data_IF_399266935057
#
_entry.id   IF_399266935057
#
_cell.length_a   1.000
_cell.length_b   1.000
_cell.length_c   1.000
_cell.angle_alpha   90.00
_cell.angle_beta   90.00
_cell.angle_gamma   90.00
#
_symmetry.space_group_name_H-M   'P 1'
#
loop_
_entity.id
_entity.type
_entity.pdbx_description
1 polymer ?
#
# COMPACT_ATOMS: atom_id res chain seq x y z
N UNK A 1 -11.43 -10.66 -18.56
CA UNK A 1 -10.52 -9.24 -17.85
C UNK A 1 -11.50 -8.95 -16.89
N UNK A 2 -11.47 -8.96 -15.33
CA UNK A 2 -12.02 -8.40 -14.63
C UNK A 2 -11.44 -6.99 -14.09
N UNK A 3 -11.74 -6.16 -15.14
CA UNK A 3 -11.30 -4.73 -14.90
C UNK A 3 -12.61 -4.37 -13.42
N UNK A 4 -11.78 -4.00 -12.78
CA UNK A 4 -12.26 -3.22 -11.12
C UNK A 4 -12.97 -2.23 -11.56
N UNK A 5 -14.48 -2.57 -12.02
CA UNK A 5 -15.28 -1.40 -12.36
C UNK A 5 -15.69 -0.80 -10.92
N UNK A 6 -15.48 -0.94 -9.58
CA UNK A 6 -16.25 -0.67 -8.88
C UNK A 6 -15.27 0.11 -7.88
N UNK A 7 -15.77 1.12 -7.39
CA UNK A 7 -14.35 2.07 -6.06
C UNK A 7 -13.89 1.09 -5.29
N UNK A 8 -13.54 1.20 -5.02
CA UNK A 8 -12.07 0.34 -4.48
C UNK A 8 -11.24 1.11 -3.58
N UNK A 9 -10.64 0.48 -1.95
CA UNK A 9 -9.67 0.90 -1.59
C UNK A 9 -8.60 -0.02 -1.70
N UNK A 10 -7.08 0.68 -1.34
CA UNK A 10 -5.84 -0.59 -1.30
C UNK A 10 -5.17 0.33 -0.26
N UNK A 11 -3.99 -0.70 0.17
CA UNK A 11 -3.05 -0.92 0.86
C UNK A 11 -1.49 -1.23 0.19
N UNK A 12 -0.67 0.06 0.00
CA UNK A 12 0.54 -0.79 -0.46
C UNK A 12 1.49 -0.93 0.95
N UNK A 13 2.01 -1.93 0.68
CA UNK A 13 3.37 -1.97 1.65
C UNK A 13 4.15 -1.89 1.03
N UNK A 14 5.04 -0.82 1.89
CA UNK A 14 5.99 0.06 1.65
C UNK A 14 7.64 -0.81 2.57
N UNK A 15 8.93 -0.75 1.67
CA UNK A 15 9.50 -0.95 2.35
C UNK A 15 10.86 0.28 2.23
N UNK A 16 11.59 0.92 3.00
CA UNK A 16 12.41 1.29 3.30
C UNK A 16 13.95 0.96 3.97
N UNK A 17 14.90 0.69 3.31
CA UNK A 17 16.21 -0.41 3.52
C UNK A 17 17.00 0.16 4.18
N UNK A 18 17.18 1.63 4.62
CA UNK A 18 18.00 2.63 5.14
C UNK A 18 17.19 3.97 5.47
N UNK A 19 17.78 4.50 6.69
CA UNK A 19 17.36 5.87 6.70
C UNK A 19 17.37 7.05 5.81
N UNK A 20 16.05 6.95 5.25
CA UNK A 20 16.58 8.68 3.97
C UNK A 20 15.36 9.83 4.54
N UNK A 21 15.86 10.74 3.84
CA UNK A 21 15.45 12.00 4.17
C UNK A 21 15.42 12.15 2.54
N UNK A 22 13.82 12.90 2.25
CA UNK A 22 13.59 13.25 1.07
C UNK A 22 12.46 14.39 0.90
N UNK A 23 12.53 15.40 -0.44
CA UNK A 23 11.32 16.60 -0.55
C UNK A 23 10.52 16.08 -1.13
N UNK A 24 9.35 15.74 -0.27
CA UNK A 24 7.56 15.52 -0.53
C UNK A 24 7.20 16.69 -0.81
N UNK A 25 7.06 17.12 -2.26
CA UNK A 25 5.76 18.35 -3.27
C UNK A 25 6.49 19.68 -2.06
N UNK A 26 4.86 20.06 -1.71
CA UNK A 26 5.17 21.34 -1.18
C UNK A 26 4.99 20.75 0.51
N UNK A 27 4.56 19.80 0.86
CA UNK A 27 5.23 19.32 2.27
C UNK A 27 6.23 19.37 2.88
N UNK A 28 7.56 19.37 2.11
CA UNK A 28 8.77 19.90 2.48
C UNK A 28 9.24 18.46 2.86
N UNK A 29 10.29 18.62 3.82
CA UNK A 29 11.28 17.45 4.28
C UNK A 29 10.36 16.60 4.94
N UNK A 30 10.65 15.37 4.69
CA UNK A 30 10.15 14.05 5.13
C UNK A 30 11.39 12.96 5.93
N UNK A 31 11.93 12.44 6.93
CA UNK A 31 12.59 11.75 7.56
C UNK A 31 11.69 10.71 7.34
N UNK A 32 12.30 9.15 6.87
CA UNK A 32 11.99 7.88 6.53
C UNK A 32 12.52 7.04 7.36
N UNK A 33 12.78 7.12 8.14
CA UNK A 33 13.77 5.76 8.94
C UNK A 33 13.72 4.72 8.37
N UNK A 34 14.65 3.42 8.24
CA UNK A 34 14.38 2.22 7.95
C UNK A 34 13.11 2.04 8.54
N UNK A 35 12.33 0.55 8.05
CA UNK A 35 11.18 0.19 8.12
C UNK A 35 10.34 -0.08 7.02
N UNK A 36 9.44 -0.74 7.64
CA UNK A 36 7.83 -1.16 6.76
C UNK A 36 6.66 -0.23 6.86
N UNK A 37 6.40 0.10 5.61
CA UNK A 37 5.22 1.19 6.26
C UNK A 37 4.02 0.90 4.80
N UNK A 38 3.05 1.47 5.51
CA UNK A 38 1.90 1.58 4.89
C UNK A 38 1.13 2.66 4.20
N UNK A 39 0.77 2.78 2.81
CA UNK A 39 -0.15 3.49 2.37
C UNK A 39 -1.27 3.24 1.65
N UNK A 40 -2.41 3.65 2.31
CA UNK A 40 -3.82 3.61 1.91
C UNK A 40 -4.06 4.61 0.68
N UNK A 41 -5.04 4.24 -0.18
CA UNK A 41 -5.53 5.12 -1.11
C UNK A 41 -6.44 4.15 -1.69
N UNK A 42 -7.66 5.08 -2.38
CA UNK A 42 -8.53 4.41 -3.31
C UNK A 42 -8.65 4.75 -4.27
N UNK A 43 -8.97 4.30 -5.29
CA UNK A 43 -10.08 4.37 -6.35
C UNK A 43 -11.29 4.20 -7.32
N UNK A 44 -11.80 5.16 -7.43
CA UNK A 44 -13.34 5.04 -7.62
C UNK A 44 -13.59 4.73 -9.24
N UNK A 45 -12.21 4.93 -10.27
CA UNK A 45 -12.57 4.06 -11.77
C UNK A 45 -10.55 3.80 -11.56
N UNK A 46 -10.20 2.58 -11.94
CA UNK A 46 -9.00 2.83 -12.87
C UNK A 46 -8.05 2.87 -11.70
N UNK A 47 -8.29 1.47 -10.71
CA UNK A 47 -7.56 0.69 -9.80
C UNK A 47 -5.75 0.03 -10.81
N UNK A 48 -6.04 -0.34 -11.93
CA UNK A 48 -5.12 -1.45 -12.49
C UNK A 48 -4.26 -0.18 -13.07
N UNK A 49 -4.68 0.81 -13.77
CA UNK A 49 -3.62 2.11 -13.98
C UNK A 49 -3.10 2.59 -12.69
N UNK A 50 -3.72 3.03 -11.68
CA UNK A 50 -2.90 3.11 -10.47
C UNK A 50 -1.99 2.67 -10.05
N UNK A 51 -2.45 1.21 -9.47
CA UNK A 51 -1.04 0.20 -8.89
C UNK A 51 -0.44 0.26 -10.20
N UNK A 52 -0.19 0.16 -11.40
CA UNK A 52 0.94 0.24 -12.49
C UNK A 52 1.56 2.01 -12.37
N UNK A 53 1.36 2.67 -11.89
CA UNK A 53 1.77 3.96 -11.71
C UNK A 53 2.56 3.82 -10.79
N UNK A 54 2.04 3.91 -9.36
CA UNK A 54 2.96 3.08 -7.92
C UNK A 54 4.04 2.37 -8.39
N UNK A 55 4.23 0.90 -8.94
CA UNK A 55 5.12 0.08 -9.28
C UNK A 55 5.79 0.72 -10.27
N UNK A 56 5.53 1.74 -11.26
CA UNK A 56 6.54 2.30 -12.01
C UNK A 56 7.90 3.42 -11.37
N UNK A 57 8.70 2.99 -11.80
CA UNK A 57 10.04 4.05 -11.58
C UNK A 57 9.94 5.37 -11.99
N UNK A 58 10.10 5.28 -13.31
CA UNK A 58 10.00 6.54 -14.37
C UNK A 58 8.66 7.47 -14.54
N UNK A 59 8.76 8.36 -13.81
CA UNK A 59 7.14 8.90 -13.93
C UNK A 59 7.58 10.51 -12.96
N UNK A 60 6.72 11.09 -13.37
CA UNK A 60 6.54 12.96 -13.18
C UNK A 60 5.53 12.68 -11.85
N UNK A 61 6.43 12.84 -10.65
CA UNK A 61 5.72 13.01 -9.20
C UNK A 61 4.31 14.11 -8.75
N UNK A 62 3.45 13.50 -8.73
CA UNK A 62 2.33 14.36 -8.80
C UNK A 62 1.65 14.24 -7.03
N UNK A 63 1.58 13.09 -6.78
CA UNK A 63 0.89 12.73 -4.91
C UNK A 63 2.06 12.28 -4.18
N UNK A 64 2.02 12.34 -3.05
CA UNK A 64 2.92 12.20 -2.30
C UNK A 64 3.78 10.52 -2.35
N UNK A 65 2.98 10.01 -2.38
CA UNK A 65 3.14 8.30 -2.39
C UNK A 65 4.29 8.62 -3.75
N UNK A 66 3.90 9.40 -4.85
CA UNK A 66 5.07 9.42 -6.32
C UNK A 66 6.49 9.31 -6.05
N UNK A 67 6.36 11.08 -5.21
CA UNK A 67 7.91 11.28 -4.28
C UNK A 67 8.41 9.77 -3.44
N UNK A 68 7.15 9.20 -2.73
CA UNK A 68 8.26 8.39 -1.16
C UNK A 68 8.61 7.57 -1.97
N UNK A 69 7.72 6.81 -3.16
CA UNK A 69 8.63 5.51 -4.23
C UNK A 69 9.55 5.98 -4.95
N UNK A 70 9.63 6.98 -5.01
CA UNK A 70 11.08 7.37 -6.07
C UNK A 70 12.12 6.28 -5.06
N UNK A 71 12.16 5.99 -3.49
CA UNK A 71 13.49 6.10 -2.41
C UNK A 71 13.05 4.32 -2.04
N UNK A 72 11.50 4.36 -1.88
CA UNK A 72 10.51 3.07 -1.26
C UNK A 72 10.26 1.99 -2.77
N UNK A 73 10.84 0.86 -1.54
CA UNK A 73 10.02 -0.02 -2.78
C UNK A 73 8.55 -0.95 -1.82
N UNK A 74 7.59 -1.07 -3.31
CA UNK A 74 6.53 -1.77 -2.80
C UNK A 74 7.14 -2.82 -2.66
N UNK A 75 6.63 -3.92 -1.93
CA UNK A 75 6.53 -5.20 -1.69
C UNK A 75 5.10 -5.70 -1.79
N UNK A 76 4.09 -5.34 -1.21
CA UNK A 76 2.67 -6.04 -1.18
C UNK A 76 1.41 -4.74 -2.19
N UNK A 77 1.00 -5.67 -2.07
CA UNK A 77 -0.74 -4.64 -2.45
C UNK A 77 -1.56 -5.57 -1.95
N UNK A 78 -2.93 -5.01 -0.76
CA UNK A 78 -4.17 -5.35 -0.73
C UNK A 78 -5.16 -4.53 -1.13
N UNK A 79 -6.16 -4.83 -2.11
CA UNK A 79 -7.00 -4.37 -2.60
C UNK A 79 -8.55 -4.81 -1.88
N UNK A 80 -9.18 -3.80 -1.67
CA UNK A 80 -10.35 -3.87 -0.87
C UNK A 80 -11.58 -3.28 -1.64
N UNK A 81 -12.78 -3.81 -1.77
CA UNK A 81 -13.74 -2.87 -2.43
C UNK A 81 -14.38 -2.40 -1.54
N UNK A 82 -14.94 -1.20 -1.87
CA UNK A 82 -15.63 0.23 -1.26
C UNK A 82 -14.38 1.02 -1.06
N UNK A 83 -15.07 2.74 -0.97
CA UNK A 83 -13.73 3.50 -0.54
C UNK A 83 -13.82 3.83 0.98
N UNK A 84 -13.09 2.94 1.69
CA UNK A 84 -12.60 2.46 3.06
C UNK A 84 -11.43 2.96 3.60
N UNK A 85 -11.05 3.74 2.50
CA UNK A 85 -9.54 4.20 2.47
C UNK A 85 -8.98 4.78 4.24
N UNK A 86 -10.27 5.90 4.72
CA UNK A 86 -9.68 6.29 5.99
C UNK A 86 -10.01 5.15 6.87
N UNK A 87 -11.39 4.32 6.98
CA UNK A 87 -11.71 3.33 7.81
C UNK A 87 -10.42 2.28 7.92
N UNK A 88 -9.47 2.13 7.23
CA UNK A 88 -8.20 1.14 6.83
C UNK A 88 -7.58 2.03 7.92
N UNK A 89 -6.91 3.23 7.39
CA UNK A 89 -6.08 3.53 8.68
C UNK A 89 -6.77 3.93 9.81
N UNK A 90 -7.74 4.65 10.24
CA UNK A 90 -7.81 4.54 11.20
C UNK A 90 -8.03 3.06 12.42
N UNK A 91 -8.16 1.94 11.49
CA UNK A 91 -8.61 0.71 12.26
C UNK A 91 -7.17 0.35 12.58
N UNK A 92 -6.27 0.53 11.82
CA UNK A 92 -4.82 0.55 11.58
C UNK A 92 -4.18 1.28 12.59
N UNK A 93 -4.26 2.43 12.79
CA UNK A 93 -3.99 3.03 13.92
C UNK A 93 -4.32 2.57 15.31
N UNK A 94 -5.67 2.59 15.31
CA UNK A 94 -6.32 2.05 16.88
C UNK A 94 -5.80 1.04 17.24
N UNK A 95 -5.38 0.22 16.40
CA UNK A 95 -5.18 -1.13 16.73
C UNK A 95 -3.16 -1.54 16.82
N UNK A 96 -2.89 0.11 17.31
CA UNK A 96 -1.35 0.56 16.96
C UNK A 96 -0.42 -0.82 16.12
N UNK A 97 -1.11 -0.88 15.24
CA UNK A 97 -0.32 -1.54 14.00
C UNK A 97 0.81 -0.55 13.51
N UNK A 98 0.42 1.07 13.24
CA UNK A 98 0.66 1.95 12.57
C UNK A 98 1.28 3.18 13.44
N UNK A 99 1.94 3.87 13.39
CA UNK A 99 2.12 5.36 13.81
C UNK A 99 2.31 6.39 12.44
N UNK A 100 1.93 7.77 13.18
CA UNK A 100 1.99 8.92 11.96
C UNK A 100 3.86 9.33 11.76
N UNK A 101 3.88 9.33 11.03
CA UNK A 101 5.56 9.74 10.38
C UNK A 101 5.63 11.52 10.72
N UNK A 102 4.08 12.49 9.60
CA UNK A 102 4.17 13.77 9.21
C UNK A 102 2.74 13.89 9.09
N UNK A 103 2.34 15.17 9.94
CA UNK A 103 0.95 15.28 8.97
C UNK A 103 0.89 15.49 7.89
N UNK A 104 -0.56 15.46 7.36
CA UNK A 104 -0.47 15.58 5.79
C UNK A 104 0.14 14.66 4.89
N UNK A 105 0.52 13.55 5.31
CA UNK A 105 1.21 12.36 4.38
C UNK A 105 0.47 11.76 3.45
N UNK A 106 0.49 11.98 2.23
CA UNK A 106 -0.61 10.90 1.81
C UNK A 106 -1.98 11.20 2.04
N UNK A 107 -2.37 12.49 2.48
CA UNK A 107 -3.85 12.92 3.11
C UNK A 107 -4.16 14.30 2.51
N UNK A 108 -3.91 14.25 1.00
CA UNK A 108 -4.40 15.52 0.55
C UNK A 108 -6.04 15.89 0.46
N UNK A 109 -6.45 14.89 0.32
CA UNK A 109 -8.03 15.16 -0.65
C UNK A 109 -8.41 14.75 0.54
N UNK A 110 -8.36 14.38 2.29
CA UNK A 110 -9.33 14.39 3.44
C UNK A 110 -8.64 14.99 4.33
N UNK A 111 -9.71 14.75 5.55
CA UNK A 111 -9.31 15.02 7.31
C UNK A 111 -8.37 14.71 8.02
N UNK A 112 -7.89 12.64 7.59
CA UNK A 112 -7.19 12.24 8.03
C UNK A 112 -5.49 12.98 7.86
N UNK A 113 -5.13 12.46 10.28
CA UNK A 113 -4.09 12.98 9.58
C UNK A 113 -2.91 12.59 9.07
N UNK A 114 -3.05 11.32 8.38
CA UNK A 114 -1.76 11.21 7.41
C UNK A 114 -2.42 9.69 6.99
N UNK A 115 -2.20 9.37 5.79
CA UNK A 115 -2.18 8.09 4.49
C UNK A 115 -1.31 7.27 4.68
N UNK A 116 -0.19 7.63 4.53
CA UNK A 116 1.27 7.38 4.31
C UNK A 116 1.31 6.81 6.14
N UNK A 117 1.76 5.64 6.59
CA UNK A 117 2.11 5.25 8.19
C UNK A 117 3.04 4.37 8.54
N UNK A 118 4.08 4.41 9.35
CA UNK A 118 4.48 3.66 9.36
C UNK A 118 4.56 2.27 10.27
N UNK A 119 4.89 1.60 9.98
CA UNK A 119 4.43 0.28 10.80
C UNK A 119 5.25 -0.14 11.82
N UNK A 120 4.55 -0.22 13.36
CA UNK A 120 5.58 -0.62 14.23
C UNK A 120 6.18 -1.86 14.23
N UNK A 121 7.61 -2.15 14.58
CA UNK A 121 8.16 -3.63 14.36
C UNK A 121 7.52 -4.23 15.28
N UNK A 122 7.13 -3.82 16.58
CA UNK A 122 7.09 -4.38 17.87
C UNK A 122 5.90 -5.42 17.41
N UNK A 123 4.89 -5.35 16.48
CA UNK A 123 3.45 -6.16 15.98
C UNK A 123 4.27 -6.91 14.66
N UNK A 124 4.14 -8.45 14.86
CA UNK A 124 4.25 -9.23 13.32
C UNK A 124 3.17 -9.28 13.00
N UNK A 125 2.71 -8.33 12.14
CA UNK A 125 1.52 -8.72 11.59
C UNK A 125 1.30 -9.67 9.74
N UNK A 126 1.17 -10.73 9.63
CA UNK A 126 1.50 -11.54 8.70
C UNK A 126 0.72 -10.72 7.67
N UNK A 127 0.94 -10.01 6.36
CA UNK A 127 0.13 -9.55 5.34
C UNK A 127 -0.51 -10.01 4.27
N UNK A 128 -0.22 -11.71 4.79
CA UNK A 128 -1.49 -12.63 3.92
C UNK A 128 -2.56 -12.49 4.87
N UNK A 129 -2.39 -11.77 5.99
CA UNK A 129 -3.75 -12.38 7.00
C UNK A 129 -4.30 -10.76 7.46
N UNK A 130 -4.00 -9.90 6.32
CA UNK A 130 -4.47 -8.14 6.55
C UNK A 130 -6.30 -7.86 6.10
N UNK A 131 -6.41 -9.03 5.85
CA UNK A 131 -8.24 -9.19 5.54
C UNK A 131 -8.94 -9.91 7.24
N UNK A 132 -8.45 -11.20 7.72
CA UNK A 132 -8.96 -11.58 8.64
C UNK A 132 -8.63 -10.28 10.25
N UNK A 133 -7.14 -10.08 10.23
CA UNK A 133 -6.50 -9.28 10.70
C UNK A 133 -7.79 -7.66 11.14
N UNK A 134 -8.21 -7.21 9.84
CA UNK A 134 -8.90 -6.11 9.59
C UNK A 134 -10.52 -6.23 10.39
N UNK A 135 -11.37 -7.62 10.03
CA UNK A 135 -12.42 -8.21 10.54
C UNK A 135 -12.11 -8.39 12.31
N UNK A 136 -11.48 -8.74 12.81
CA UNK A 136 -11.24 -8.92 13.79
C UNK A 136 -10.91 -7.66 14.58
N UNK A 137 -10.61 -6.45 14.05
CA UNK A 137 -10.74 -5.49 14.78
C UNK A 137 -11.74 -4.66 14.68
N UNK A 138 -13.16 -5.13 13.62
CA UNK A 138 -14.33 -4.66 13.37
C UNK A 138 -14.74 -4.36 12.38
N UNK A 139 -13.70 -4.19 11.48
CA UNK A 139 -14.32 -3.37 9.89
C UNK A 139 -14.21 -4.50 9.15
N UNK A 140 -15.56 -4.62 8.17
CA UNK A 140 -16.12 -5.79 7.84
C UNK A 140 -15.84 -5.82 5.64
N UNK A 141 -14.58 -6.12 6.03
CA UNK A 141 -13.79 -6.18 4.75
C UNK A 141 -14.26 -7.52 4.07
N UNK A 142 -15.33 -7.64 3.11
CA UNK A 142 -15.99 -8.49 2.32
C UNK A 142 -14.96 -9.58 1.40
N UNK A 143 -13.89 -8.65 0.47
CA UNK A 143 -12.94 -9.38 0.06
C UNK A 143 -12.13 -8.92 -0.39
N UNK A 144 -10.60 -9.39 -0.14
CA UNK A 144 -9.47 -8.67 -0.22
C UNK A 144 -8.53 -10.05 -1.21
N UNK A 145 -8.20 -8.54 -2.39
CA UNK A 145 -6.92 -9.40 -3.22
C UNK A 145 -6.11 -9.15 -2.24
N UNK A 146 -4.67 -9.92 -2.78
CA UNK A 146 -3.56 -9.88 -1.75
C UNK A 146 -2.55 -10.43 -2.53
N UNK A 147 -1.65 -9.24 -2.67
CA UNK A 147 0.01 -9.58 -3.57
C UNK A 147 0.77 -9.11 -2.54
N UNK A 148 1.82 -10.32 -2.51
CA UNK A 148 3.45 -10.12 -2.04
C UNK A 148 4.34 -10.28 -2.53
N UNK A 149 5.68 -10.18 -2.38
CA UNK A 149 7.21 -10.69 -2.94
C UNK A 149 8.43 -10.27 -1.40
N UNK A 150 8.59 -11.16 -1.39
CA UNK A 150 9.23 -11.53 -0.37
C UNK A 150 11.08 -11.24 -1.22
N UNK A 151 11.39 -11.51 -2.38
CA UNK A 151 12.38 -11.55 -2.79
C UNK A 151 12.61 -9.75 -3.74
N UNK A 152 12.02 -9.36 -3.48
CA UNK A 152 12.18 -7.88 -3.99
C UNK A 152 10.66 -7.15 -4.42
N UNK A 153 11.39 -5.90 -4.73
CA UNK A 153 10.21 -4.90 -5.41
C UNK A 153 9.04 -5.59 -6.29
N UNK A 154 7.46 -5.90 -5.98
CA UNK A 154 6.84 -5.94 -7.12
C UNK A 154 7.05 -5.09 -8.24
N UNK A 155 6.84 -6.22 -9.19
CA UNK A 155 6.76 -5.67 -10.75
C UNK A 155 5.30 -5.44 -11.36
N UNK A 156 5.08 -4.46 -12.47
CA UNK A 156 4.33 -4.71 -13.29
C UNK A 156 3.07 -5.48 -13.78
N UNK A 157 3.99 -6.96 -14.14
CA UNK A 157 3.21 -8.23 -14.07
C UNK A 157 2.50 -9.00 -13.17
N UNK A 158 3.28 -8.65 -11.84
CA UNK A 158 2.41 -9.10 -10.45
C UNK A 158 0.79 -8.38 -10.43
N UNK A 159 0.46 -7.20 -11.30
CA UNK A 159 -1.08 -6.87 -11.04
C UNK A 159 -1.69 -7.57 -12.13
N UNK A 160 -0.96 -7.75 -13.63
CA UNK A 160 -1.82 -8.75 -14.08
C UNK A 160 -2.58 -9.50 -13.58
N UNK A 161 -1.99 -10.75 -12.70
CA UNK A 161 -2.84 -11.45 -11.93
C UNK A 161 -3.62 -11.22 -10.89
N UNK A 162 -3.67 -9.88 -10.57
CA UNK A 162 -4.74 -9.02 -9.38
C UNK A 162 -5.89 -8.96 -10.43
N UNK A 163 -5.98 -8.92 -11.60
CA UNK A 163 -6.71 -8.28 -12.37
C UNK A 163 -7.43 -9.40 -12.98
N UNK A 164 -7.06 -10.60 -13.10
CA UNK A 164 -7.19 -12.27 -13.39
C UNK A 164 -7.93 -13.15 -12.20
N UNK A 165 -7.59 -13.68 -11.53
CA UNK A 165 -7.46 -14.31 -10.34
C UNK A 165 -8.48 -13.78 -9.15
N UNK A 166 -8.40 -12.77 -8.88
CA UNK A 166 -8.58 -12.32 -7.27
C UNK A 166 -8.17 -12.86 -6.15
N UNK A 167 -7.17 -13.84 -6.17
CA UNK A 167 -5.99 -13.73 -5.58
C UNK A 167 -4.78 -14.15 -6.24
N UNK A 168 -3.51 -13.70 -6.03
CA UNK A 168 -2.16 -13.94 -6.27
C UNK A 168 -1.41 -14.57 -5.39
N UNK A 169 -1.19 -15.89 -5.80
CA UNK A 169 0.01 -16.60 -4.77
C UNK A 169 0.79 -16.40 -5.26
N UNK A 170 2.14 -16.72 -4.52
CA UNK A 170 3.82 -16.20 -5.22
C UNK A 170 4.37 -16.93 -6.07
N UNK A 171 4.53 -16.69 -6.45
CA UNK A 171 5.58 -17.15 -7.60
C UNK A 171 6.66 -17.36 -7.33
N UNK A 172 6.95 -18.33 -6.97
CA UNK A 172 8.39 -19.12 -6.47
C UNK A 172 9.10 -18.82 -8.15
N UNK A 173 10.11 -18.63 -8.09
CA UNK A 173 11.10 -18.74 -9.26
C UNK A 173 11.21 -20.17 -9.50
N UNK A 174 10.65 -20.43 -10.69
CA UNK A 174 10.74 -21.93 -10.91
C UNK A 174 12.09 -22.35 -11.27
N UNK A 175 12.27 -23.36 -10.65
CA UNK A 175 14.13 -24.08 -11.13
C UNK A 175 13.85 -24.59 -12.16
N UNK A 176 14.44 -23.97 -13.41
CA UNK A 176 14.24 -24.40 -14.55
C UNK A 176 15.79 -25.73 -14.09
N UNK A 177 15.28 -26.80 -14.60
CA UNK A 177 16.32 -27.88 -15.20
C UNK A 177 15.70 -28.03 -16.40
#
# INVERSE_FOLDING_TARGET
MAKFSFPCSYLLLVRFNEDTQIRVGALGKVSLPEGWYIYAGRARKGIYQRLRRHLGRKKKCFWHIDYLLEVGEVRGIAVFKGEIECELVQTLCKAGVCSLLKPGLGSSDCRCKAHFLKIEEQIVFSWSDIGNFLRRKGLPVEKVVICFSENGPLKGFEIEALASSGHCVPHSPGNSC
#
